data_IF_093167600686
#
_entry.id   IF_093167600686
#
_cell.length_a   1.000
_cell.length_b   1.000
_cell.length_c   1.000
_cell.angle_alpha   90.00
_cell.angle_beta   90.00
_cell.angle_gamma   90.00
#
_symmetry.space_group_name_H-M   'P 1'
#
loop_
_entity.id
_entity.type
_entity.pdbx_description
1 polymer ?
#
# COMPACT_ATOMS: atom_id res chain seq x y z
N UNK A 1 -7.92 -17.73 -14.27
CA UNK A 1 -7.17 -16.85 -14.91
C UNK A 1 -7.91 -14.94 -13.80
N UNK A 2 -7.51 -14.34 -14.16
CA UNK A 2 -7.67 -12.93 -13.12
C UNK A 2 -7.69 -12.02 -13.94
N UNK A 3 -9.25 -10.90 -13.49
CA UNK A 3 -9.00 -9.18 -13.72
C UNK A 3 -8.27 -8.78 -12.98
N UNK A 4 -7.19 -9.40 -11.92
CA UNK A 4 -6.76 -8.09 -11.16
C UNK A 4 -5.38 -8.01 -11.88
N UNK A 5 -4.87 -6.46 -11.93
CA UNK A 5 -3.74 -5.75 -12.61
C UNK A 5 -2.38 -6.76 -12.34
N UNK A 6 -2.05 -6.82 -13.26
CA UNK A 6 -0.38 -7.39 -12.58
C UNK A 6 0.73 -5.99 -12.42
N UNK A 7 1.42 -6.45 -11.03
CA UNK A 7 2.88 -5.74 -10.72
C UNK A 7 3.77 -6.30 -11.28
N UNK A 8 4.56 -5.95 -12.44
CA UNK A 8 5.80 -6.74 -12.92
C UNK A 8 6.90 -6.34 -12.62
N UNK A 9 7.54 -7.20 -11.65
CA UNK A 9 8.53 -7.32 -10.83
C UNK A 9 9.85 -8.06 -11.37
N UNK A 10 10.55 -6.33 -11.75
CA UNK A 10 12.08 -7.27 -11.89
C UNK A 10 13.07 -6.10 -12.24
N UNK A 11 14.41 -6.12 -11.83
CA UNK A 11 15.63 -5.09 -11.92
C UNK A 11 15.99 -5.38 -13.39
N UNK A 12 15.56 -6.34 -14.52
CA UNK A 12 16.29 -5.99 -15.60
C UNK A 12 15.03 -5.62 -16.54
N UNK A 13 15.91 -4.34 -17.40
CA UNK A 13 14.56 -3.56 -17.89
C UNK A 13 14.34 -4.33 -19.52
N UNK A 14 15.05 -5.03 -20.13
CA UNK A 14 14.79 -6.31 -21.11
C UNK A 14 13.47 -7.11 -20.86
N UNK A 15 13.51 -7.44 -18.94
CA UNK A 15 12.33 -8.19 -18.79
C UNK A 15 10.93 -7.54 -18.25
N UNK A 16 11.39 -6.47 -18.03
CA UNK A 16 10.03 -4.91 -17.98
C UNK A 16 9.50 -5.03 -19.32
N UNK A 17 10.32 -4.85 -20.43
CA UNK A 17 10.03 -4.44 -21.78
C UNK A 17 8.89 -5.64 -21.81
N UNK A 18 9.61 -6.40 -21.91
CA UNK A 18 8.98 -7.69 -22.92
C UNK A 18 7.50 -8.05 -22.10
N UNK A 19 7.51 -8.00 -20.41
CA UNK A 19 6.48 -8.11 -19.97
C UNK A 19 5.26 -7.09 -20.38
N UNK A 20 5.93 -6.05 -20.57
CA UNK A 20 5.20 -5.18 -20.88
C UNK A 20 4.60 -5.02 -22.07
N UNK A 21 5.12 -5.34 -23.00
CA UNK A 21 4.81 -5.40 -24.59
C UNK A 21 3.42 -6.60 -24.50
N UNK A 22 3.47 -7.38 -24.05
CA UNK A 22 2.40 -8.60 -24.34
C UNK A 22 0.92 -8.40 -23.09
N UNK A 23 1.30 -6.83 -21.85
CA UNK A 23 0.10 -7.16 -20.91
C UNK A 23 -0.81 -5.93 -21.52
N UNK A 24 -2.15 -6.78 -21.34
CA UNK A 24 -3.37 -6.20 -21.88
C UNK A 24 -3.18 -4.89 -20.48
N UNK A 25 -3.99 -3.56 -20.73
CA UNK A 25 -4.21 -2.75 -19.39
C UNK A 25 -3.40 -1.82 -18.89
N UNK A 26 -3.42 -1.42 -17.68
CA UNK A 26 -2.01 -0.76 -17.04
C UNK A 26 -1.77 -1.28 -16.10
N UNK A 27 -0.35 -1.59 -16.46
CA UNK A 27 0.32 -2.56 -15.00
C UNK A 27 1.37 -1.54 -14.51
N UNK A 28 1.49 -2.12 -13.09
CA UNK A 28 2.39 -1.66 -12.52
C UNK A 28 3.71 -2.43 -12.74
N UNK A 29 4.61 -1.45 -12.82
CA UNK A 29 6.32 -1.59 -12.81
C UNK A 29 7.11 -1.51 -11.13
N UNK A 30 7.85 -2.78 -11.19
CA UNK A 30 8.31 -2.52 -9.94
C UNK A 30 9.62 -3.00 -10.35
N UNK A 31 10.76 -1.94 -10.05
CA UNK A 31 10.56 -0.48 -9.76
C UNK A 31 11.41 0.05 -10.26
N UNK A 32 11.71 1.32 -10.18
CA UNK A 32 12.80 2.44 -10.68
C UNK A 32 13.28 2.89 -9.31
N UNK A 33 14.46 3.32 -9.27
CA UNK A 33 15.23 4.03 -8.47
C UNK A 33 15.31 5.34 -8.79
N UNK A 34 16.80 5.91 -8.19
CA UNK A 34 16.84 7.68 -8.39
C UNK A 34 17.94 7.70 -9.01
N UNK A 35 18.74 6.48 -9.25
CA UNK A 35 19.90 6.16 -10.35
C UNK A 35 19.79 6.80 -11.33
N UNK A 36 20.78 7.77 -11.96
CA UNK A 36 20.21 8.60 -13.65
C UNK A 36 20.23 7.00 -14.81
N UNK A 37 21.02 6.35 -14.39
CA UNK A 37 20.91 5.01 -15.69
C UNK A 37 19.63 4.54 -15.58
N UNK A 38 18.97 4.51 -14.21
CA UNK A 38 17.65 3.99 -14.14
C UNK A 38 16.79 4.31 -14.67
N UNK A 39 16.58 5.98 -14.17
CA UNK A 39 15.65 7.05 -14.48
C UNK A 39 15.21 6.96 -16.58
N UNK A 40 16.42 7.05 -16.67
CA UNK A 40 16.67 7.08 -18.38
C UNK A 40 16.33 6.04 -19.01
N UNK A 41 16.69 4.98 -18.47
CA UNK A 41 15.98 3.32 -18.96
C UNK A 41 14.65 3.02 -18.59
N UNK A 42 14.11 2.82 -17.96
CA UNK A 42 12.93 2.63 -17.00
C UNK A 42 11.54 3.44 -17.29
N UNK A 43 12.11 5.43 -16.91
CA UNK A 43 10.98 6.21 -17.46
C UNK A 43 10.01 6.16 -18.83
N UNK A 44 11.05 5.82 -19.61
CA UNK A 44 10.45 5.86 -21.02
C UNK A 44 9.49 4.83 -21.43
N UNK A 45 9.86 3.92 -20.86
CA UNK A 45 9.01 2.27 -20.95
C UNK A 45 7.86 2.81 -20.46
N UNK A 46 7.64 3.13 -19.06
CA UNK A 46 6.24 3.77 -18.25
C UNK A 46 5.76 4.31 -18.98
N UNK A 47 6.17 4.95 -19.53
CA UNK A 47 5.51 6.30 -20.42
C UNK A 47 5.15 5.83 -21.62
N UNK A 48 5.97 5.11 -22.60
CA UNK A 48 5.65 4.18 -23.77
C UNK A 48 4.39 3.19 -23.74
N UNK A 49 4.39 2.72 -22.48
CA UNK A 49 3.32 1.30 -22.21
C UNK A 49 2.33 2.04 -21.73
N UNK A 50 2.02 3.56 -20.85
CA UNK A 50 1.29 3.88 -20.01
C UNK A 50 0.98 2.77 -19.11
N UNK A 51 2.31 2.81 -17.82
CA UNK A 51 2.28 2.05 -16.75
C UNK A 51 2.16 3.09 -15.58
N UNK A 52 1.89 2.59 -14.64
CA UNK A 52 2.57 3.32 -13.05
C UNK A 52 3.60 2.54 -12.93
N UNK A 53 4.24 3.11 -12.22
CA UNK A 53 5.39 2.71 -11.17
C UNK A 53 6.05 2.83 -10.19
N UNK A 54 6.73 1.91 -9.23
CA UNK A 54 7.09 2.15 -7.89
C UNK A 54 8.34 3.01 -8.31
N UNK A 55 8.23 3.86 -7.24
CA UNK A 55 9.64 4.76 -7.46
C UNK A 55 10.37 4.51 -5.62
N UNK A 56 11.18 3.53 -5.60
CA UNK A 56 12.06 3.45 -4.50
C UNK A 56 13.25 4.46 -4.22
N UNK A 57 12.83 4.83 -2.80
CA UNK A 57 13.80 6.01 -2.46
C UNK A 57 15.06 5.27 -2.14
N UNK A 58 16.19 4.95 -2.97
CA UNK A 58 17.41 4.77 -3.07
C UNK A 58 18.00 5.47 -4.15
N UNK A 59 19.03 5.70 -4.09
CA UNK A 59 20.11 5.92 -5.18
C UNK A 59 21.65 5.89 -4.83
N UNK A 60 22.24 6.04 -5.90
CA UNK A 60 24.15 5.65 -6.19
C UNK A 60 24.80 5.64 -4.63
N UNK A 61 23.98 6.28 -3.45
CA UNK A 61 25.03 6.29 -2.46
C UNK A 61 24.14 4.97 -1.22
N UNK A 62 23.24 4.92 -1.81
CA UNK A 62 22.99 3.43 -0.69
C UNK A 62 21.42 3.99 -0.10
N UNK A 63 20.70 3.32 0.71
CA UNK A 63 20.05 3.46 1.33
C UNK A 63 20.24 3.94 3.02
N UNK A 64 19.96 5.35 2.71
CA UNK A 64 20.12 6.51 3.70
C UNK A 64 19.16 6.25 5.11
N UNK A 65 20.03 6.09 6.47
CA UNK A 65 19.29 5.61 7.36
C UNK A 65 18.04 7.27 7.79
N UNK A 66 18.28 8.47 7.15
CA UNK A 66 18.03 9.78 7.35
C UNK A 66 16.48 9.66 6.52
N UNK A 67 15.10 9.89 6.75
CA UNK A 67 13.94 9.63 6.56
C UNK A 67 13.85 10.94 5.57
N UNK A 68 14.50 12.39 5.91
CA UNK A 68 14.09 13.59 4.85
C UNK A 68 15.14 13.50 3.74
N UNK A 69 17.24 12.91 3.85
CA UNK A 69 17.43 12.37 2.89
C UNK A 69 16.56 11.41 1.55
N UNK A 70 15.76 10.15 2.33
CA UNK A 70 14.92 9.63 1.51
C UNK A 70 13.61 10.35 0.77
N UNK A 71 13.22 11.16 1.72
CA UNK A 71 12.41 11.99 0.76
C UNK A 71 12.81 12.76 -0.34
N UNK A 72 13.92 13.31 -0.49
CA UNK A 72 14.24 14.14 -1.34
C UNK A 72 14.76 13.03 -2.23
N UNK A 73 14.97 11.87 -2.40
CA UNK A 73 15.49 10.82 -3.06
C UNK A 73 13.91 10.73 -4.07
N UNK A 74 12.97 10.65 -2.99
CA UNK A 74 11.40 10.20 -3.83
C UNK A 74 11.26 11.40 -4.43
N UNK A 75 11.23 12.59 -4.12
CA UNK A 75 10.81 14.34 -4.68
C UNK A 75 11.92 14.06 -6.12
N UNK A 76 13.42 14.02 -6.45
CA UNK A 76 14.02 13.42 -7.57
C UNK A 76 12.93 12.40 -8.48
N UNK A 77 12.85 11.22 -7.78
CA UNK A 77 12.30 10.54 -8.94
C UNK A 77 10.91 11.36 -9.37
N UNK A 78 9.98 11.48 -8.27
CA UNK A 78 8.71 12.53 -8.93
C UNK A 78 8.55 13.58 -9.88
N UNK A 79 9.76 14.20 -9.69
CA UNK A 79 10.11 15.27 -10.69
C UNK A 79 10.69 14.60 -12.00
N UNK A 80 11.57 14.36 -11.99
CA UNK A 80 12.36 12.98 -13.36
C UNK A 80 10.85 12.58 -13.92
N UNK A 81 10.22 11.60 -13.50
CA UNK A 81 9.22 11.31 -14.04
C UNK A 81 8.00 12.11 -14.88
N UNK A 82 7.62 13.23 -14.05
CA UNK A 82 7.02 14.92 -14.36
C UNK A 82 7.48 15.05 -15.52
N UNK A 83 9.24 15.05 -15.76
CA UNK A 83 9.47 15.69 -16.91
C UNK A 83 9.53 14.75 -17.91
N UNK A 84 9.07 13.28 -17.95
CA UNK A 84 8.78 12.45 -19.01
C UNK A 84 7.11 12.44 -19.26
N UNK A 85 6.71 12.91 -18.61
CA UNK A 85 4.86 13.30 -18.86
C UNK A 85 3.97 12.00 -17.96
N UNK A 86 4.66 11.45 -16.85
CA UNK A 86 3.84 10.50 -16.17
C UNK A 86 4.00 11.35 -14.81
N UNK A 87 1.99 11.36 -14.81
CA UNK A 87 1.36 11.36 -13.86
C UNK A 87 1.67 11.26 -12.12
N UNK A 88 1.44 12.28 -11.58
CA UNK A 88 2.13 12.03 -9.97
C UNK A 88 1.15 10.86 -9.38
N UNK A 89 -0.26 10.39 -9.93
CA UNK A 89 -0.81 9.65 -9.58
C UNK A 89 -0.65 8.13 -10.06
N UNK A 90 0.26 8.27 -10.93
CA UNK A 90 1.14 7.02 -11.72
C UNK A 90 2.34 6.78 -11.02
N UNK A 91 2.98 7.85 -9.98
CA UNK A 91 4.42 7.48 -9.20
C UNK A 91 3.66 6.73 -7.97
N UNK A 92 4.31 5.26 -7.30
CA UNK A 92 4.14 5.13 -5.90
C UNK A 92 5.30 5.15 -5.71
N UNK A 93 5.45 5.55 -4.55
CA UNK A 93 6.44 5.98 -3.58
C UNK A 93 7.20 4.60 -2.39
N UNK A 94 7.91 4.20 -2.61
CA UNK A 94 8.54 3.04 -1.78
C UNK A 94 9.67 3.91 -0.75
N UNK A 95 9.52 4.28 0.20
CA UNK A 95 10.34 4.72 0.77
C UNK A 95 11.09 3.73 1.53
N UNK A 96 11.41 2.60 1.57
CA UNK A 96 12.41 1.78 1.89
C UNK A 96 12.07 1.72 3.68
N UNK A 97 11.64 0.76 4.37
CA UNK A 97 11.34 0.21 5.35
C UNK A 97 12.50 -0.42 5.94
N UNK A 98 13.03 0.20 6.67
CA UNK A 98 14.50 -0.68 7.31
C UNK A 98 13.51 -1.57 8.74
N UNK A 99 13.94 -2.24 9.20
CA UNK A 99 13.73 -3.38 10.08
C UNK A 99 13.68 -2.96 11.70
N UNK A 100 12.46 -2.91 12.16
CA UNK A 100 12.77 -2.35 13.85
C UNK A 100 13.56 -3.41 14.70
N UNK A 101 13.68 -4.05 14.07
CA UNK A 101 14.50 -4.97 15.37
C UNK A 101 16.26 -4.70 15.02
N UNK A 102 16.36 -3.98 13.91
CA UNK A 102 17.97 -3.40 13.91
C UNK A 102 17.83 -2.00 14.25
N UNK A 103 17.20 -1.12 14.10
CA UNK A 103 17.10 0.20 13.98
C UNK A 103 15.65 0.43 15.06
N UNK A 104 15.59 1.12 16.37
CA UNK A 104 15.03 1.01 17.11
C UNK A 104 13.77 2.00 16.90
N UNK A 105 13.56 3.44 16.17
CA UNK A 105 13.41 4.21 15.60
C UNK A 105 12.74 3.82 14.14
N UNK A 106 12.75 2.82 13.24
CA UNK A 106 12.66 2.72 11.92
C UNK A 106 11.14 2.81 12.07
N UNK A 107 10.34 2.37 12.85
CA UNK A 107 8.71 2.82 12.68
C UNK A 107 8.45 3.94 13.20
N UNK A 108 9.25 5.19 13.68
CA UNK A 108 8.53 6.44 13.72
C UNK A 108 9.24 7.05 12.42
N UNK A 109 10.58 7.14 12.09
CA UNK A 109 11.34 7.17 10.63
C UNK A 109 9.85 7.49 9.61
N UNK A 110 9.62 5.70 9.35
CA UNK A 110 8.99 5.61 8.13
C UNK A 110 7.20 6.29 8.26
N UNK A 111 6.58 6.54 9.31
CA UNK A 111 5.58 7.49 9.63
C UNK A 111 5.52 8.70 9.53
N UNK A 112 6.81 9.33 9.62
CA UNK A 112 7.15 10.87 9.31
C UNK A 112 7.11 10.76 8.06
N UNK A 113 8.17 9.72 6.99
CA UNK A 113 7.83 10.29 5.67
C UNK A 113 6.65 9.95 4.88
N UNK A 114 6.16 8.94 5.33
CA UNK A 114 4.66 9.03 4.85
C UNK A 114 3.94 10.00 4.97
N UNK A 115 4.08 11.13 5.72
CA UNK A 115 3.12 11.90 5.60
C UNK A 115 3.43 12.79 5.58
N UNK A 116 4.81 13.41 4.88
CA UNK A 116 5.53 14.05 3.70
C UNK A 116 5.28 13.73 2.91
N UNK A 117 5.46 12.50 2.39
CA UNK A 117 5.28 12.01 0.87
C UNK A 117 3.60 12.37 0.79
N UNK A 118 2.25 12.24 1.40
CA UNK A 118 1.14 12.46 1.03
C UNK A 118 0.75 14.29 1.65
N UNK A 119 1.67 14.58 2.11
CA UNK A 119 1.18 16.18 2.69
C UNK A 119 2.21 17.29 1.68
N UNK A 120 2.99 16.85 1.33
CA UNK A 120 3.77 18.12 -0.07
C UNK A 120 3.99 17.47 -1.16
N UNK A 121 4.26 16.35 -1.47
CA UNK A 121 4.58 15.32 -2.62
C UNK A 121 3.19 15.17 -3.27
N UNK A 122 2.27 14.83 -2.60
CA UNK A 122 0.63 14.75 -2.86
C UNK A 122 0.92 13.29 -3.60
N UNK A 123 1.75 12.54 -3.49
CA UNK A 123 1.91 10.58 -4.33
C UNK A 123 1.57 9.94 -3.69
N UNK A 124 1.24 8.76 -4.60
CA UNK A 124 0.92 7.29 -3.82
C UNK A 124 2.24 6.72 -3.49
N UNK A 125 1.59 5.84 -2.10
CA UNK A 125 3.19 5.14 -1.18
C UNK A 125 3.04 3.86 -0.76
N UNK A 126 3.91 3.51 -1.56
CA UNK A 126 3.62 1.70 -1.12
C UNK A 126 4.91 1.11 0.13
N UNK A 127 5.28 0.06 0.05
CA UNK A 127 5.77 -0.29 1.19
C UNK A 127 5.83 -2.26 0.62
N UNK A 128 7.12 -3.03 1.01
CA UNK A 128 6.80 -3.93 1.19
C UNK A 128 6.91 -3.90 2.80
N UNK A 129 5.29 -4.84 3.40
CA UNK A 129 4.95 -4.65 4.36
C UNK A 129 5.63 -5.26 5.75
N UNK A 130 6.57 -6.57 4.89
CA UNK A 130 7.34 -7.36 5.45
C UNK A 130 8.79 -7.33 6.29
N UNK A 131 8.89 -6.22 5.67
CA UNK A 131 10.93 -5.45 5.86
C UNK A 131 10.94 -5.10 7.28
N UNK A 132 9.66 -4.41 7.53
CA UNK A 132 9.75 -4.04 9.00
C UNK A 132 9.34 -4.92 10.49
N UNK A 133 9.34 -6.21 10.31
CA UNK A 133 9.41 -7.10 11.10
C UNK A 133 10.68 -8.43 10.67
N UNK A 134 11.59 -8.32 10.11
CA UNK A 134 12.69 -8.90 9.32
C UNK A 134 12.98 -9.48 10.93
N UNK A 135 13.46 -10.71 10.96
CA UNK A 135 14.21 -11.12 11.65
C UNK A 135 13.13 -11.25 13.68
N UNK A 136 12.14 -10.66 13.71
CA UNK A 136 11.33 -10.78 15.14
C UNK A 136 10.28 -12.27 14.73
N UNK A 137 10.25 -12.58 16.36
CA UNK A 137 9.14 -13.43 16.08
C UNK A 137 7.86 -12.86 15.98
N UNK A 138 6.39 -13.92 15.50
CA UNK A 138 5.51 -13.16 15.42
C UNK A 138 5.31 -12.11 14.57
N UNK A 139 5.99 -11.81 13.40
CA UNK A 139 5.68 -10.73 12.67
C UNK A 139 4.51 -10.59 12.13
N UNK A 140 4.01 -11.53 12.04
CA UNK A 140 1.93 -10.58 11.36
C UNK A 140 1.65 -9.67 12.33
N UNK A 141 1.71 -10.07 13.70
CA UNK A 141 1.17 -9.20 15.01
C UNK A 141 2.15 -7.80 14.40
N UNK A 142 2.74 -7.75 14.23
CA UNK A 142 4.14 -6.61 13.86
C UNK A 142 3.52 -6.00 12.74
N UNK A 143 3.25 -6.89 11.54
CA UNK A 143 2.96 -6.22 10.52
C UNK A 143 1.72 -5.67 10.74
N UNK A 144 0.78 -6.33 11.34
CA UNK A 144 -0.35 -5.49 11.53
C UNK A 144 -0.86 -3.86 12.18
N UNK A 145 0.32 -4.00 13.20
CA UNK A 145 0.31 -2.65 13.85
C UNK A 145 0.98 -1.89 12.99
N UNK A 146 2.06 -2.03 12.59
CA UNK A 146 2.45 -1.13 11.36
C UNK A 146 1.60 -0.40 9.81
N UNK A 147 0.78 -1.60 9.38
CA UNK A 147 0.26 -1.11 8.25
C UNK A 147 -0.81 -0.34 8.96
N UNK A 148 -1.54 -0.80 10.52
CA UNK A 148 -2.50 0.28 11.00
C UNK A 148 -2.14 2.02 10.91
N UNK A 149 -0.55 1.69 11.41
CA UNK A 149 -0.39 3.33 11.77
C UNK A 149 0.26 3.87 10.57
N UNK A 150 0.69 2.70 9.43
CA UNK A 150 1.41 3.36 8.11
C UNK A 150 -0.19 3.74 7.24
N UNK A 151 -1.48 3.50 7.00
CA UNK A 151 -2.30 3.77 6.89
C UNK A 151 -2.86 4.81 7.27
N UNK A 152 -2.66 5.43 8.73
CA UNK A 152 -3.05 6.47 9.02
C UNK A 152 -2.05 7.54 8.93
N UNK A 153 -0.92 7.38 8.41
CA UNK A 153 0.37 8.44 7.80
C UNK A 153 -0.21 8.48 6.46
N UNK A 154 -1.09 8.29 5.58
CA UNK A 154 -1.00 8.28 4.45
C UNK A 154 -0.88 7.37 3.41
N UNK A 155 -0.58 6.37 3.81
CA UNK A 155 0.00 5.31 3.00
C UNK A 155 -1.15 4.46 2.25
N UNK A 156 -0.97 4.48 1.19
CA UNK A 156 -2.17 4.30 -0.13
C UNK A 156 -2.00 2.57 -0.48
N UNK A 157 -1.19 1.99 -0.04
CA UNK A 157 -1.17 0.13 -1.30
C UNK A 157 0.18 0.02 0.21
N UNK A 158 0.40 -2.12 -0.11
CA UNK A 158 0.98 -2.36 0.53
C UNK A 158 1.67 -3.31 -0.29
N UNK A 159 2.80 -3.95 -0.50
CA UNK A 159 2.99 -4.94 -0.70
C UNK A 159 3.52 -6.18 0.68
N UNK A 160 2.28 -7.36 0.47
CA UNK A 160 1.98 -8.22 1.73
C UNK A 160 1.12 -9.18 1.20
N UNK A 161 1.46 -10.32 2.25
CA UNK A 161 1.12 -11.87 2.06
C UNK A 161 -1.13 -11.37 2.48
N UNK A 162 -2.01 -11.79 1.32
CA UNK A 162 -3.20 -11.12 1.64
C UNK A 162 -3.81 -12.61 2.55
N UNK A 163 -2.91 -13.86 2.18
CA UNK A 163 -3.61 -14.83 3.06
C UNK A 163 -3.83 -14.75 4.96
N UNK A 164 -3.00 -13.78 5.26
CA UNK A 164 -2.96 -13.74 6.56
C UNK A 164 -3.90 -12.80 7.14
N UNK A 165 -5.03 -13.61 7.73
CA UNK A 165 -6.27 -13.06 8.06
C UNK A 165 -6.42 -11.77 9.25
N UNK A 166 -5.18 -11.86 9.56
CA UNK A 166 -5.21 -10.75 10.61
C UNK A 166 -4.32 -9.67 10.06
N UNK A 167 -3.82 -10.09 9.27
CA UNK A 167 -3.48 -8.46 8.53
C UNK A 167 -3.93 -7.75 7.70
N UNK A 168 -5.22 -8.48 7.36
CA UNK A 168 -6.17 -8.20 6.33
C UNK A 168 -7.09 -7.97 7.65
N UNK A 169 -7.37 -8.03 8.09
CA UNK A 169 -8.07 -7.97 9.36
C UNK A 169 -8.15 -6.05 9.90
N UNK A 170 -6.78 -5.96 10.22
CA UNK A 170 -6.03 -4.75 10.62
C UNK A 170 -6.04 -3.86 9.45
N UNK A 171 -5.76 -4.23 8.44
CA UNK A 171 -6.28 -3.61 7.18
C UNK A 171 -7.66 -2.64 7.15
N UNK A 172 -8.59 -4.20 7.20
CA UNK A 172 -10.12 -3.21 6.99
C UNK A 172 -10.04 -2.51 8.10
N UNK A 173 -9.72 -2.50 9.36
CA UNK A 173 -10.29 -2.37 10.41
C UNK A 173 -9.34 -0.88 10.42
N UNK A 174 -8.64 -0.47 9.86
CA UNK A 174 -7.79 0.60 9.66
C UNK A 174 -8.39 1.88 8.23
N UNK A 175 -9.15 0.94 7.08
CA UNK A 175 -9.56 2.01 6.49
C UNK A 175 -11.32 2.29 7.43
N UNK A 176 -11.54 1.34 7.96
CA UNK A 176 -12.91 1.82 8.89
C UNK A 176 -12.70 3.15 9.53
N UNK A 177 -11.22 2.91 10.69
CA UNK A 177 -10.98 4.25 11.30
C UNK A 177 -10.44 5.46 10.54
N UNK A 178 -10.16 5.58 9.16
CA UNK A 178 -9.82 6.30 7.99
C UNK A 178 -11.28 7.08 7.60
N UNK A 179 -12.02 6.20 7.25
CA UNK A 179 -13.38 6.77 7.13
C UNK A 179 -13.01 6.38 5.10
N UNK A 180 -12.35 5.46 5.29
CA UNK A 180 -12.38 5.06 4.01
C UNK A 180 -13.64 3.59 3.47
N UNK A 181 -14.10 3.47 4.31
CA UNK A 181 -15.40 2.43 4.68
C UNK A 181 -16.79 2.94 4.79
N UNK A 182 -16.86 3.87 4.13
CA UNK A 182 -18.63 4.31 4.23
C UNK A 182 -19.55 3.06 4.96
N UNK A 183 -20.33 3.34 5.78
CA UNK A 183 -21.18 2.94 6.77
C UNK A 183 -20.61 1.62 7.09
N UNK A 184 -19.17 0.93 7.04
CA UNK A 184 -18.35 -0.21 7.92
C UNK A 184 -18.90 -0.90 6.62
N UNK A 185 -20.02 -0.68 5.64
CA UNK A 185 -20.59 -1.85 4.59
C UNK A 185 -19.28 -2.98 4.24
N UNK A 186 -18.09 -2.66 4.12
CA UNK A 186 -17.15 -4.04 3.74
C UNK A 186 -16.88 -4.72 4.92
N UNK A 187 -16.86 -3.88 5.96
CA UNK A 187 -16.54 -4.37 7.81
C UNK A 187 -17.58 -5.55 8.13
N UNK A 188 -18.27 -4.98 8.01
CA UNK A 188 -19.70 -5.68 8.47
C UNK A 188 -20.30 -6.85 7.36
N UNK A 189 -20.02 -6.78 6.03
CA UNK A 189 -19.81 -7.79 5.27
C UNK A 189 -18.73 -8.76 5.43
N UNK A 190 -17.98 -8.72 5.67
CA UNK A 190 -16.97 -9.43 5.85
C UNK A 190 -16.79 -10.39 7.71
N UNK A 191 -17.45 -9.65 8.20
CA UNK A 191 -17.35 -9.71 9.71
C UNK A 191 -18.46 -10.18 10.99
N UNK A 192 -19.93 -10.16 9.60
CA UNK A 192 -21.40 -10.45 10.50
C UNK A 192 -21.12 -11.98 10.66
N UNK A 193 -21.55 -12.36 11.83
CA UNK A 193 -21.53 -13.40 12.03
C UNK A 193 -23.22 -13.97 11.85
N UNK A 194 -23.30 -15.17 11.65
CA UNK A 194 -24.74 -15.67 10.94
C UNK A 194 -25.56 -15.13 12.28
N UNK A 195 -26.67 -14.88 12.14
CA UNK A 195 -27.55 -15.20 13.25
C UNK A 195 -27.89 -16.44 13.72
N UNK A 196 -27.49 -16.27 14.87
CA UNK A 196 -27.86 -17.94 15.65
C UNK A 196 -29.31 -18.04 15.87
N UNK A 197 -30.14 -19.09 16.02
CA UNK A 197 -31.09 -19.66 15.99
C UNK A 197 -32.01 -18.74 16.88
N UNK A 198 -31.27 -19.01 18.77
CA UNK A 198 -31.78 -17.87 19.52
C UNK A 198 -31.86 -16.43 19.06
N UNK A 199 -30.77 -15.92 18.56
CA UNK A 199 -31.02 -14.09 17.83
C UNK A 199 -32.22 -13.97 16.57
N UNK A 200 -31.96 -14.95 15.95
CA UNK A 200 -33.38 -14.91 14.77
C UNK A 200 -35.17 -14.81 15.53
N UNK A 201 -35.01 -15.72 16.41
CA UNK A 201 -36.00 -15.82 17.01
C UNK A 201 -36.55 -14.72 17.92
N UNK A 202 -35.50 -13.97 18.41
CA UNK A 202 -35.46 -12.55 19.14
C UNK A 202 -35.99 -11.73 18.81
N UNK A 203 -35.36 -11.30 17.73
CA UNK A 203 -35.43 -10.45 16.52
C UNK A 203 -36.87 -10.40 15.82
N UNK A 204 -37.53 -11.71 15.76
CA UNK A 204 -38.97 -12.59 15.33
C UNK A 204 -39.94 -11.78 15.81
N UNK A 205 -39.47 -12.42 17.93
CA UNK A 205 -40.57 -11.88 18.72
C UNK A 205 -40.51 -10.13 19.04
N UNK A 206 -39.27 -9.59 18.67
CA UNK A 206 -39.37 -8.04 18.77
C UNK A 206 -40.22 -7.71 18.00
N UNK A 207 -40.09 -8.07 16.35
CA UNK A 207 -40.97 -7.54 14.91
C UNK A 207 -42.57 -7.90 15.93
N UNK A 208 -42.56 -8.86 15.90
CA UNK A 208 -43.89 -9.55 16.54
C UNK A 208 -44.82 -8.18 17.72
N UNK A 209 -44.28 -8.09 18.44
CA UNK A 209 -44.52 -6.83 19.60
C UNK A 209 -44.53 -5.73 19.10
N UNK A 210 -43.99 -5.02 18.18
CA UNK A 210 -44.10 -4.07 17.84
C UNK A 210 -45.19 -3.89 16.88
N UNK A 211 -45.61 -4.63 15.75
CA UNK A 211 -47.13 -5.06 15.31
C UNK A 211 -48.34 -4.86 16.13
N UNK A 212 -47.65 -5.79 17.37
CA UNK A 212 -49.30 -5.66 18.50
C UNK A 212 -49.16 -4.23 19.13
N UNK A 213 -48.23 -3.52 19.23
CA UNK A 213 -48.23 -2.00 20.09
C UNK A 213 -49.06 -0.88 19.02
N UNK A 214 -49.11 -1.11 17.91
CA UNK A 214 -49.13 -0.23 16.82
C UNK A 214 -51.10 -0.39 16.48
N UNK A 215 -51.89 -1.78 17.31
CA UNK A 215 -53.60 -1.45 17.03
C UNK A 215 -53.84 -1.07 18.14
#
# INVERSE_FOLDING_TARGET
LTDVPLSIDSSIVAALESGLSVYQGKALVNSVTAEEERLESVLPLVKKFNAAVVAISNDETGISEDPDIRFEVARKIVERAADHGIPRHDVIVDPLVMPIGALNDAGRQVIHILRRLREELKVNSTCGASNISFGLPNRNGLNSAFLAMSIAAGMTSAITNPMHAEVMQAVSGADVMMGHDPDCLHWIRKYREPATSETAVAREQRRGRRRRSSK
#
